data_IF_018419878691
#
_entry.id   IF_018419878691
#
_cell.length_a   1.000
_cell.length_b   1.000
_cell.length_c   1.000
_cell.angle_alpha   90.00
_cell.angle_beta   90.00
_cell.angle_gamma   90.00
#
_symmetry.space_group_name_H-M   'P 1'
#
loop_
_entity.id
_entity.type
_entity.pdbx_description
1 polymer ?
#
# COMPACT_ATOMS: atom_id res chain seq x y z
N UNK A 1 -2.65 -9.36 -21.28
CA UNK A 1 -3.82 -10.23 -20.70
C UNK A 1 -4.52 -9.17 -19.71
N UNK A 2 -5.96 -8.26 -19.96
CA UNK A 2 -6.22 -7.52 -19.16
C UNK A 2 -7.13 -8.58 -17.80
N UNK A 3 -6.57 -8.37 -16.51
CA UNK A 3 -7.41 -9.04 -15.74
C UNK A 3 -8.76 -8.70 -15.45
N UNK A 4 -9.37 -9.70 -14.72
CA UNK A 4 -11.08 -9.73 -14.73
C UNK A 4 -11.29 -8.71 -13.88
N UNK A 5 -12.02 -7.65 -13.92
CA UNK A 5 -12.77 -6.54 -13.30
C UNK A 5 -12.54 -7.08 -11.64
N UNK A 6 -12.53 -8.88 -11.44
CA UNK A 6 -12.86 -9.54 -10.10
C UNK A 6 -11.20 -10.19 -9.47
N UNK A 7 -10.05 -9.95 -10.13
CA UNK A 7 -9.00 -10.42 -10.26
C UNK A 7 -8.53 -9.52 -8.69
N UNK A 8 -8.38 -10.30 -8.07
CA UNK A 8 -7.63 -10.25 -6.32
C UNK A 8 -6.62 -9.71 -6.75
N UNK A 9 -6.39 -8.50 -6.12
CA UNK A 9 -5.37 -7.71 -5.32
C UNK A 9 -4.30 -8.09 -4.08
N UNK A 10 -4.70 -7.70 -2.94
CA UNK A 10 -4.65 -7.51 -1.73
C UNK A 10 -6.00 -8.98 -1.25
N UNK A 11 -6.99 -8.62 -1.86
CA UNK A 11 -8.92 -9.71 -1.44
C UNK A 11 -8.12 -10.67 -1.32
N UNK A 12 -8.52 -11.52 0.06
CA UNK A 12 -8.37 -12.89 -0.04
C UNK A 12 -9.37 -13.27 -1.01
N UNK A 13 -10.53 -12.92 -1.21
CA UNK A 13 -11.85 -13.26 -2.16
C UNK A 13 -11.66 -12.53 -3.21
N UNK A 14 -12.49 -13.40 -4.62
CA UNK A 14 -12.58 -12.42 -5.59
C UNK A 14 -14.31 -11.88 -4.90
N UNK A 15 -14.18 -10.48 -5.21
CA UNK A 15 -15.36 -9.48 -5.10
C UNK A 15 -16.99 -9.71 -5.61
N UNK A 16 -16.88 -11.21 -6.19
CA UNK A 16 -18.14 -11.33 -6.07
C UNK A 16 -18.55 -12.59 -5.23
N UNK A 17 -17.63 -13.33 -4.10
CA UNK A 17 -17.86 -13.86 -3.05
C UNK A 17 -17.68 -13.02 -2.18
N UNK A 18 -17.49 -11.81 -2.37
CA UNK A 18 -17.64 -10.99 -1.12
C UNK A 18 -18.90 -10.44 -0.38
N UNK A 19 -20.10 -11.08 -0.45
CA UNK A 19 -21.48 -10.74 -0.38
C UNK A 19 -21.92 -10.17 1.37
N UNK A 20 -22.79 -8.90 0.68
CA UNK A 20 -23.49 -8.32 2.11
C UNK A 20 -22.51 -7.51 2.84
N UNK A 21 -21.90 -7.04 2.09
CA UNK A 21 -21.00 -5.98 2.84
C UNK A 21 -20.69 -4.48 2.02
N UNK A 22 -21.53 -4.79 0.75
CA UNK A 22 -21.40 -3.54 -0.67
C UNK A 22 -20.83 -2.28 0.23
N UNK A 23 -22.30 -1.48 0.81
CA UNK A 23 -22.69 -0.55 1.33
C UNK A 23 -21.75 -0.44 2.35
N UNK A 24 -20.86 -1.40 3.20
CA UNK A 24 -19.40 -0.58 3.75
C UNK A 24 -18.10 -0.74 2.55
N UNK A 25 -17.99 -1.28 1.90
CA UNK A 25 -16.97 -0.93 0.89
C UNK A 25 -17.64 0.20 0.03
N UNK A 26 -18.68 0.97 0.32
CA UNK A 26 -18.89 1.69 -0.83
C UNK A 26 -18.76 3.26 0.15
N UNK A 27 -19.43 2.93 1.53
CA UNK A 27 -19.03 3.96 3.02
C UNK A 27 -16.84 4.35 2.98
N UNK A 28 -16.68 3.32 2.68
CA UNK A 28 -15.00 3.40 2.87
C UNK A 28 -14.61 3.67 1.61
N UNK A 29 -15.21 3.69 0.65
CA UNK A 29 -13.99 4.06 -0.86
C UNK A 29 -15.07 5.95 -0.71
N UNK A 30 -16.31 5.92 -0.23
CA UNK A 30 -16.82 7.24 -0.02
C UNK A 30 -15.70 8.48 0.50
N UNK A 31 -15.56 7.52 1.75
CA UNK A 31 -14.51 8.52 2.33
C UNK A 31 -13.33 8.54 2.31
N UNK A 32 -12.36 8.32 1.67
CA UNK A 32 -11.02 8.20 0.93
C UNK A 32 -11.03 9.15 0.54
N UNK A 33 -11.89 10.14 -0.14
CA UNK A 33 -11.30 11.35 -0.88
C UNK A 33 -11.30 12.63 0.52
N UNK A 34 -11.66 11.87 1.81
CA UNK A 34 -11.64 12.87 3.19
C UNK A 34 -10.55 12.89 3.75
N UNK A 35 -10.31 14.33 4.40
CA UNK A 35 -9.19 14.79 5.15
C UNK A 35 -8.82 14.04 6.53
N UNK A 36 -10.50 13.55 6.85
CA UNK A 36 -10.01 12.73 8.05
C UNK A 36 -9.91 11.37 8.46
N UNK A 37 -9.76 10.73 9.62
CA UNK A 37 -9.34 9.70 9.58
C UNK A 37 -10.65 8.94 10.03
N UNK A 38 -10.49 7.20 9.76
CA UNK A 38 -11.53 6.48 9.77
C UNK A 38 -11.29 5.80 11.07
N UNK A 39 -12.05 5.37 11.95
CA UNK A 39 -11.52 4.39 12.59
C UNK A 39 -13.00 2.92 12.86
N UNK A 40 -12.71 1.46 12.41
CA UNK A 40 -13.01 0.50 12.01
C UNK A 40 -12.80 -0.12 13.23
N UNK A 41 -14.12 -0.16 13.86
CA UNK A 41 -13.79 -1.30 14.85
C UNK A 41 -14.79 -2.45 14.39
N UNK A 42 -14.36 -3.70 14.59
CA UNK A 42 -14.85 -5.46 14.62
C UNK A 42 -14.32 -6.23 15.65
N UNK A 43 -15.72 -7.26 15.80
CA UNK A 43 -15.19 -8.42 16.52
C UNK A 43 -14.06 -9.40 15.92
N UNK A 44 -13.05 -9.74 16.72
CA UNK A 44 -12.09 -10.77 15.61
C UNK A 44 -12.90 -11.61 14.79
N UNK A 45 -12.85 -11.76 13.64
CA UNK A 45 -13.25 -13.57 12.50
C UNK A 45 -14.09 -12.67 11.93
N UNK A 46 -14.74 -10.95 11.89
CA UNK A 46 -16.00 -10.84 11.15
C UNK A 46 -15.38 -9.88 9.50
N UNK A 47 -14.47 -10.53 9.50
CA UNK A 47 -13.89 -10.02 7.94
C UNK A 47 -13.69 -8.51 8.05
N UNK A 48 -12.92 -7.64 8.82
CA UNK A 48 -12.80 -6.21 8.64
C UNK A 48 -11.44 -6.25 7.79
N UNK A 49 -10.44 -7.30 8.01
CA UNK A 49 -9.03 -7.15 7.22
C UNK A 49 -9.89 -7.43 5.55
N UNK A 50 -10.36 -8.20 5.30
CA UNK A 50 -11.05 -8.48 4.40
C UNK A 50 -12.00 -7.50 3.75
N UNK A 51 -12.73 -6.75 4.53
CA UNK A 51 -13.45 -5.44 3.97
C UNK A 51 -12.27 -4.78 3.19
N UNK A 52 -11.34 -4.03 4.37
CA UNK A 52 -10.48 -3.41 3.99
C UNK A 52 -9.30 -3.03 2.48
N UNK A 53 -9.22 -4.82 2.37
CA UNK A 53 -8.47 -5.48 1.16
C UNK A 53 -9.59 -4.98 -0.26
N UNK A 54 -10.69 -5.72 0.13
CA UNK A 54 -11.69 -5.88 -0.50
C UNK A 54 -11.88 -4.24 -1.17
N UNK A 55 -12.25 -2.97 -0.17
CA UNK A 55 -12.10 -1.96 -0.38
C UNK A 55 -10.74 -1.08 -1.14
N UNK A 56 -9.26 -1.67 -0.76
CA UNK A 56 -8.56 -1.35 -1.74
C UNK A 56 -8.22 -1.62 -3.05
N UNK A 57 -8.91 -2.84 -3.44
CA UNK A 57 -8.81 -3.61 -4.49
C UNK A 57 -9.89 -2.80 -5.19
N UNK A 58 -10.63 -2.44 -4.97
CA UNK A 58 -11.43 -1.66 -5.72
C UNK A 58 -10.79 -0.26 -6.26
N UNK A 59 -10.67 0.28 -5.21
CA UNK A 59 -9.75 1.87 -4.92
C UNK A 59 -8.64 1.76 -6.37
N UNK A 60 -8.15 0.98 -6.13
CA UNK A 60 -6.58 0.81 -6.70
C UNK A 60 -7.02 0.67 -8.01
N UNK A 61 -8.02 0.00 -8.97
CA UNK A 61 -8.60 -0.11 -10.00
C UNK A 61 -9.82 0.98 -10.76
N UNK A 62 -10.05 1.35 -9.83
CA UNK A 62 -11.42 2.71 -10.06
C UNK A 62 -10.85 4.01 -10.02
N UNK A 63 -9.82 4.29 -9.05
CA UNK A 63 -9.26 6.18 -8.81
C UNK A 63 -8.03 6.15 -9.29
N UNK A 64 -7.58 7.24 -10.40
CA UNK A 64 -6.74 7.46 -10.98
C UNK A 64 -5.77 8.90 -10.39
N UNK A 65 -6.56 9.34 -9.43
CA UNK A 65 -5.98 10.64 -8.54
C UNK A 65 -5.42 10.17 -6.89
N UNK A 66 -6.08 9.41 -6.33
CA UNK A 66 -5.61 8.92 -5.14
C UNK A 66 -5.20 7.21 -5.19
N UNK A 67 -3.86 7.64 -4.20
CA UNK A 67 -3.16 6.13 -4.71
C UNK A 67 -3.53 5.18 -3.36
N UNK A 68 -4.07 4.36 -3.89
CA UNK A 68 -4.38 3.75 -2.53
C UNK A 68 -3.07 2.87 -1.74
N UNK A 69 -3.07 3.07 -0.53
CA UNK A 69 -2.31 1.96 0.38
C UNK A 69 -2.49 1.17 0.95
N UNK A 70 -2.11 0.22 1.35
CA UNK A 70 -2.73 -1.29 2.67
C UNK A 70 -1.54 -1.55 3.11
N UNK A 71 -1.17 -1.07 4.69
CA UNK A 71 -0.15 -1.09 5.58
C UNK A 71 -0.60 -2.23 6.69
N UNK A 72 0.17 -3.11 7.33
CA UNK A 72 -0.35 -3.61 8.33
C UNK A 72 0.34 -4.45 9.25
N UNK A 73 0.91 -3.95 10.34
CA UNK A 73 1.63 -4.06 11.37
C UNK A 73 1.89 -5.45 11.71
N UNK A 74 2.96 -6.13 11.04
CA UNK A 74 3.62 -7.33 11.55
C UNK A 74 3.73 -7.48 12.48
N UNK A 75 3.24 -8.43 13.32
CA UNK A 75 3.99 -9.56 15.18
C UNK A 75 5.34 -9.55 14.89
N UNK A 76 6.17 -9.65 13.75
CA UNK A 76 7.51 -10.06 13.97
C UNK A 76 8.08 -9.04 14.02
N UNK A 77 7.58 -7.36 13.81
CA UNK A 77 8.04 -6.04 14.12
C UNK A 77 9.21 -6.47 14.80
N UNK A 78 10.57 -5.64 15.32
CA UNK A 78 11.50 -5.97 16.44
C UNK A 78 11.21 -4.77 16.52
N UNK A 79 11.22 -3.98 16.16
CA UNK A 79 11.35 -2.03 16.39
C UNK A 79 10.60 -1.28 15.70
N UNK A 80 10.17 0.00 16.22
CA UNK A 80 10.05 1.12 15.41
C UNK A 80 11.01 1.22 14.35
N UNK A 81 12.07 0.70 13.59
CA UNK A 81 12.79 1.44 12.81
C UNK A 81 12.48 0.21 11.90
N UNK A 82 12.45 -1.07 12.13
CA UNK A 82 11.91 -2.04 11.66
C UNK A 82 10.81 -2.27 10.35
N UNK A 83 9.47 -1.41 11.80
CA UNK A 83 8.30 -1.20 11.40
C UNK A 83 8.30 -0.05 10.13
N UNK A 84 8.82 1.17 10.32
CA UNK A 84 9.12 1.73 9.16
C UNK A 84 9.71 2.07 8.04
N UNK A 85 10.79 0.86 7.64
CA UNK A 85 11.61 0.26 6.90
C UNK A 85 10.26 -0.93 5.64
N UNK A 86 9.69 -1.82 6.53
CA UNK A 86 8.79 -2.26 6.25
C UNK A 86 7.67 -1.43 5.28
N UNK A 87 7.32 -0.47 6.07
CA UNK A 87 6.13 0.39 6.19
C UNK A 87 6.83 1.33 4.73
N UNK A 88 7.74 1.57 4.44
CA UNK A 88 8.04 2.17 3.22
C UNK A 88 8.65 1.64 2.39
N UNK A 89 8.94 0.08 1.99
CA UNK A 89 9.14 -0.92 1.17
C UNK A 89 7.61 -1.24 0.37
N UNK A 90 6.39 -1.48 1.21
CA UNK A 90 5.29 -1.82 0.99
C UNK A 90 4.40 -0.42 -0.03
N UNK A 91 5.14 0.48 0.72
CA UNK A 91 4.54 1.93 0.27
C UNK A 91 5.06 2.29 -1.34
N UNK A 92 6.32 2.33 -1.41
CA UNK A 92 7.24 2.45 -2.58
C UNK A 92 6.43 1.28 -3.75
N UNK A 93 6.25 -0.34 -3.11
CA UNK A 93 5.53 -1.52 -3.98
C UNK A 93 4.50 -0.60 -4.65
N UNK A 94 3.93 -0.90 -3.65
CA UNK A 94 2.28 -0.42 -4.08
C UNK A 94 2.16 1.11 -5.06
N UNK A 95 3.04 2.07 -4.42
CA UNK A 95 2.78 3.08 -4.99
C UNK A 95 3.23 3.05 -6.76
N UNK A 96 4.93 2.45 -6.81
CA UNK A 96 5.15 2.07 -8.42
C UNK A 96 4.16 1.31 -8.90
N UNK A 97 3.63 -0.36 -8.22
CA UNK A 97 2.18 -0.81 -9.13
C UNK A 97 1.43 -0.03 -9.17
N UNK A 98 0.69 0.70 -8.26
CA UNK A 98 -0.80 1.69 -8.87
C UNK A 98 -0.45 2.94 -10.12
N UNK A 99 0.76 3.07 -10.09
CA UNK A 99 1.57 4.16 -11.26
C UNK A 99 1.45 3.59 -12.52
N UNK A 100 2.06 2.13 -12.31
CA UNK A 100 1.88 1.19 -13.53
C UNK A 100 0.84 0.81 -13.81
N UNK A 101 -0.64 0.82 -13.27
CA UNK A 101 -1.49 -0.38 -13.38
C UNK A 101 -1.01 -1.30 -13.46
N UNK A 102 -0.48 -1.90 -12.64
CA UNK A 102 -0.19 -3.39 -12.67
C UNK A 102 0.18 -3.68 -11.25
N UNK A 103 -1.00 -4.86 -10.88
CA UNK A 103 -0.83 -5.38 -9.31
C UNK A 103 -0.33 -6.61 -9.14
N UNK A 104 0.29 -6.81 -10.40
CA UNK A 104 1.15 -7.86 -10.11
C UNK A 104 2.43 -7.66 -9.29
N UNK A 105 3.48 -5.96 -9.44
CA UNK A 105 4.33 -5.66 -8.85
C UNK A 105 3.98 -5.93 -7.41
N UNK A 106 2.67 -5.80 -6.54
CA UNK A 106 2.89 -6.04 -5.37
C UNK A 106 2.68 -7.37 -4.81
N UNK A 107 2.78 -8.29 -5.67
CA UNK A 107 3.52 -9.81 -5.11
C UNK A 107 4.37 -10.13 -5.81
N UNK A 108 5.31 -9.25 -6.68
CA UNK A 108 6.40 -9.73 -7.19
C UNK A 108 7.60 -9.83 -5.86
N UNK A 109 8.84 -10.32 -5.74
CA UNK A 109 9.90 -10.08 -5.17
C UNK A 109 10.23 -9.19 -5.27
N UNK A 110 9.96 -8.11 -5.91
CA UNK A 110 10.97 -6.71 -6.15
C UNK A 110 11.88 -6.72 -5.58
N UNK A 111 12.84 -6.11 -5.27
CA UNK A 111 13.53 -5.50 -4.52
C UNK A 111 13.86 -3.86 -4.87
N UNK A 112 14.33 -3.03 -4.44
CA UNK A 112 14.77 -1.68 -4.39
C UNK A 112 14.96 -1.33 -5.65
N UNK A 113 16.01 -1.74 -6.30
CA UNK A 113 16.69 -1.64 -7.35
C UNK A 113 15.63 -1.67 -8.47
N UNK A 114 15.11 -2.89 -8.88
CA UNK A 114 14.15 -3.48 -9.74
C UNK A 114 12.59 -2.41 -9.62
N UNK A 115 12.65 -2.00 -8.29
CA UNK A 115 11.25 -0.57 -8.45
C UNK A 115 11.74 0.78 -8.71
N UNK A 116 13.32 1.15 -8.54
CA UNK A 116 13.44 2.08 -8.87
C UNK A 116 13.23 2.45 -10.58
N UNK A 117 13.92 1.14 -11.17
CA UNK A 117 13.63 0.99 -12.83
C UNK A 117 12.13 1.10 -13.32
N UNK A 118 11.48 0.20 -12.88
CA UNK A 118 9.69 0.40 -13.24
C UNK A 118 9.64 1.50 -12.56
N UNK A 119 10.23 2.47 -11.88
CA UNK A 119 9.59 3.68 -11.80
C UNK A 119 10.28 5.01 -13.13
N UNK A 120 10.95 4.59 -13.23
CA UNK A 120 11.35 5.42 -14.65
C UNK A 120 10.46 5.40 -15.25
N UNK A 121 9.88 4.72 -16.18
CA UNK A 121 8.38 4.76 -17.37
C UNK A 121 7.08 5.21 -16.66
N UNK A 122 6.85 5.84 -15.59
CA UNK A 122 5.80 6.18 -15.00
C UNK A 122 6.11 8.05 -14.09
N UNK A 123 7.38 8.30 -14.62
CA UNK A 123 7.75 9.58 -14.57
C UNK A 123 8.25 10.14 -12.80
N UNK A 124 8.37 8.93 -12.22
CA UNK A 124 8.30 10.02 -10.22
C UNK A 124 9.66 10.30 -10.16
N UNK A 125 9.99 11.56 -10.60
CA UNK A 125 11.77 12.46 -9.45
C UNK A 125 11.40 11.99 -8.53
N UNK A 126 10.44 12.18 -7.44
CA UNK A 126 9.99 12.12 -6.37
C UNK A 126 9.96 10.75 -5.49
N UNK A 127 9.62 9.61 -6.87
CA UNK A 127 10.21 7.96 -5.87
C UNK A 127 11.23 7.76 -5.90
N UNK A 128 12.49 8.73 -6.74
CA UNK A 128 13.63 8.26 -6.72
C UNK A 128 14.27 8.91 -5.25
N UNK A 129 13.71 9.80 -5.01
CA UNK A 129 14.20 10.48 -3.77
C UNK A 129 13.38 9.49 -2.62
N UNK A 130 12.60 8.68 -2.74
CA UNK A 130 12.05 7.94 -1.90
C UNK A 130 12.83 7.06 -1.63
N UNK A 131 12.98 6.02 -2.68
CA UNK A 131 14.02 4.63 -2.96
C UNK A 131 15.81 5.17 -2.20
N UNK A 132 16.15 6.33 -2.97
CA UNK A 132 17.47 6.97 -1.98
C UNK A 132 17.53 6.96 -0.54
N UNK A 133 15.95 7.58 -0.01
CA UNK A 133 15.93 7.38 1.23
C UNK A 133 15.76 6.01 1.63
N UNK A 134 15.44 5.05 1.26
CA UNK A 134 15.61 3.99 1.40
C UNK A 134 16.57 3.06 1.38
N UNK A 135 17.36 3.21 0.54
CA UNK A 135 19.23 2.89 0.57
C UNK A 135 19.76 3.60 1.57
N UNK A 136 19.59 4.67 1.73
CA UNK A 136 20.63 5.12 2.85
C UNK A 136 20.18 4.92 4.08
N UNK A 137 19.25 3.97 4.43
CA UNK A 137 18.67 3.52 5.98
C UNK A 137 18.93 2.70 5.77
N UNK A 138 19.01 1.12 4.54
CA UNK A 138 19.55 0.10 4.49
C UNK A 138 21.34 0.19 4.98
N UNK A 139 22.13 1.16 4.28
CA UNK A 139 23.34 1.22 4.77
C UNK A 139 24.30 2.20 5.90
N UNK A 140 23.54 2.53 6.47
CA UNK A 140 23.88 3.28 7.66
C UNK A 140 22.50 3.79 8.45
N UNK A 141 22.15 2.63 9.57
CA UNK A 141 20.46 3.30 10.37
C UNK A 141 20.95 4.08 11.47
N UNK A 142 21.23 5.77 10.69
CA UNK A 142 21.09 6.53 12.24
C UNK A 142 20.28 6.40 12.93
N UNK A 143 20.37 7.39 13.94
CA UNK A 143 18.82 8.18 14.51
C UNK A 143 17.47 7.41 14.44
N UNK A 144 17.27 6.31 15.59
CA UNK A 144 15.97 5.40 15.29
C UNK A 144 14.63 6.68 14.77
N UNK A 145 14.98 7.72 15.46
CA UNK A 145 13.86 8.50 15.13
C UNK A 145 13.98 9.65 14.19
N UNK A 146 14.79 9.42 13.32
CA UNK A 146 15.35 10.18 11.86
C UNK A 146 14.77 8.97 10.95
N UNK A 147 15.13 7.64 11.45
CA UNK A 147 14.22 6.63 10.24
C UNK A 147 13.17 6.51 10.23
N UNK A 148 12.43 6.41 11.36
CA UNK A 148 10.90 6.23 11.32
C UNK A 148 10.28 7.94 10.75
N UNK A 149 11.23 9.01 11.08
CA UNK A 149 10.40 10.75 10.23
C UNK A 149 10.47 10.07 8.86
N UNK A 150 11.56 9.73 8.28
CA UNK A 150 11.84 9.39 6.82
C UNK A 150 10.74 8.98 6.11
N UNK A 151 10.76 7.63 6.93
CA UNK A 151 9.86 6.22 6.48
C UNK A 151 8.40 6.81 6.51
N UNK A 152 7.57 7.28 7.22
CA UNK A 152 6.57 7.57 7.44
C UNK A 152 5.77 9.04 7.02
N UNK A 153 7.09 10.07 6.81
CA UNK A 153 6.45 11.42 6.24
C UNK A 153 6.52 11.40 4.28
N UNK A 154 6.78 9.74 3.47
CA UNK A 154 5.76 9.53 2.29
C UNK A 154 4.48 9.91 2.01
N UNK A 155 4.03 10.97 1.04
CA UNK A 155 5.25 11.28 0.17
C UNK A 155 5.30 12.84 0.94
N UNK A 156 6.49 13.34 0.51
CA UNK A 156 6.82 14.93 0.99
C UNK A 156 6.62 15.98 -0.21
#
# INVERSE_FOLDING_TARGET
MAGSPHDRILAGRPAVDFIGRDAEVERLRSHATSSDGLLLLATPGTGATELQKQTYDRLFRDQQQITPLYFSVRRTARSGADLAASFLDEFLRQLVAFRRQDPTIIRSAAGLEELAELSLSVGGFWIDRLIETARNLEIAPGSSRGIIRNCLAAPL
#
